data_IF_806144868766
#
_entry.id   IF_806144868766
#
_cell.length_a   1.000
_cell.length_b   1.000
_cell.length_c   1.000
_cell.angle_alpha   90.00
_cell.angle_beta   90.00
_cell.angle_gamma   90.00
#
_symmetry.space_group_name_H-M   'P 1'
#
loop_
_entity.id
_entity.type
_entity.pdbx_description
1 polymer ?
#
# COMPACT_ATOMS: atom_id res chain seq x y z
N UNK A 1 18.02 -9.31 -26.97
CA UNK A 1 18.05 -10.59 -27.40
C UNK A 1 16.57 -10.85 -25.91
N UNK A 2 15.43 -11.43 -26.71
CA UNK A 2 14.71 -11.66 -25.53
C UNK A 2 15.03 -13.21 -24.64
N UNK A 3 14.81 -13.48 -23.51
CA UNK A 3 15.56 -14.79 -22.52
C UNK A 3 13.93 -15.62 -23.18
N UNK A 4 14.19 -17.02 -22.79
CA UNK A 4 13.07 -17.81 -22.97
C UNK A 4 12.80 -18.30 -21.53
N UNK A 5 11.77 -18.58 -21.17
CA UNK A 5 10.94 -19.02 -20.36
C UNK A 5 12.22 -20.12 -19.10
N UNK A 6 12.77 -20.74 -19.93
CA UNK A 6 13.05 -22.44 -19.89
C UNK A 6 14.80 -21.74 -19.94
N UNK A 7 15.51 -20.43 -20.45
CA UNK A 7 16.86 -19.90 -19.77
C UNK A 7 16.94 -18.93 -18.88
N UNK A 8 15.39 -18.50 -18.16
CA UNK A 8 14.95 -17.59 -17.33
C UNK A 8 14.81 -18.60 -15.59
N UNK A 9 14.30 -19.53 -16.09
CA UNK A 9 14.56 -20.77 -15.29
C UNK A 9 15.38 -21.35 -14.41
N UNK A 10 16.46 -21.68 -15.75
CA UNK A 10 17.60 -22.34 -15.49
C UNK A 10 18.69 -21.24 -14.71
N UNK A 11 18.24 -19.74 -15.41
CA UNK A 11 19.30 -18.81 -14.59
C UNK A 11 18.85 -18.00 -13.12
N UNK A 12 17.67 -18.94 -12.40
CA UNK A 12 17.46 -18.68 -11.11
C UNK A 12 17.76 -20.25 -10.28
N UNK A 13 17.59 -21.53 -11.16
CA UNK A 13 18.24 -22.10 -10.60
C UNK A 13 19.90 -22.25 -10.38
N UNK A 14 20.55 -21.49 -10.96
CA UNK A 14 22.06 -20.80 -11.06
C UNK A 14 22.17 -19.87 -9.54
N UNK A 15 20.99 -19.33 -8.92
CA UNK A 15 21.43 -18.44 -8.52
C UNK A 15 21.75 -17.14 -8.72
N UNK A 16 21.32 -16.67 -9.94
CA UNK A 16 22.13 -15.57 -10.71
C UNK A 16 20.86 -14.50 -10.95
N UNK A 17 21.25 -13.66 -11.22
CA UNK A 17 20.03 -12.75 -11.72
C UNK A 17 19.57 -12.56 -12.69
N UNK A 18 17.99 -12.20 -13.34
CA UNK A 18 17.56 -12.21 -14.21
C UNK A 18 17.77 -10.71 -14.93
N UNK A 19 18.10 -9.99 -15.87
CA UNK A 19 18.40 -8.72 -16.12
C UNK A 19 16.76 -8.09 -16.13
N UNK A 20 17.24 -6.70 -16.11
CA UNK A 20 16.22 -5.63 -16.29
C UNK A 20 15.27 -6.15 -17.39
N UNK A 21 15.36 -5.92 -18.51
CA UNK A 21 15.09 -6.44 -19.93
C UNK A 21 14.41 -7.54 -20.16
N UNK A 22 15.19 -8.79 -19.33
CA UNK A 22 14.85 -10.09 -19.76
C UNK A 22 13.58 -10.49 -18.90
N UNK A 23 13.63 -9.54 -18.01
CA UNK A 23 12.51 -9.77 -16.80
C UNK A 23 11.35 -9.27 -17.40
N UNK A 24 11.79 -7.32 -17.98
CA UNK A 24 10.15 -7.31 -18.23
C UNK A 24 9.63 -7.84 -19.75
N UNK A 25 10.67 -8.52 -20.55
CA UNK A 25 9.86 -9.46 -21.37
C UNK A 25 9.01 -10.59 -20.61
N UNK A 26 9.72 -11.37 -19.66
CA UNK A 26 9.49 -12.36 -19.30
C UNK A 26 7.92 -12.22 -17.99
N UNK A 27 8.06 -11.12 -17.13
CA UNK A 27 6.40 -10.27 -17.00
C UNK A 27 5.75 -10.05 -17.78
N UNK A 28 5.65 -9.97 -19.05
CA UNK A 28 4.84 -9.69 -20.03
C UNK A 28 4.51 -10.83 -20.87
N UNK A 29 5.08 -11.88 -20.43
CA UNK A 29 4.33 -13.44 -20.99
C UNK A 29 3.34 -13.75 -19.99
N UNK A 30 3.88 -13.85 -18.64
CA UNK A 30 2.51 -13.94 -17.87
C UNK A 30 1.84 -12.91 -17.76
N UNK A 31 1.69 -11.84 -17.62
CA UNK A 31 0.22 -11.15 -17.69
C UNK A 31 -0.35 -11.21 -19.10
N UNK A 32 0.34 -11.83 -20.07
CA UNK A 32 -0.37 -11.74 -21.30
C UNK A 32 -1.31 -13.38 -21.43
N UNK A 33 -0.81 -14.31 -20.16
CA UNK A 33 -1.29 -15.72 -20.34
C UNK A 33 -0.55 -16.10 -21.13
N UNK A 34 0.83 -16.26 -21.48
CA UNK A 34 1.10 -16.85 -22.52
C UNK A 34 2.42 -17.61 -22.03
N UNK A 35 2.52 -17.84 -20.69
CA UNK A 35 3.42 -18.87 -20.21
C UNK A 35 2.73 -19.83 -19.54
N UNK A 36 2.93 -21.34 -19.49
CA UNK A 36 2.66 -22.57 -18.92
C UNK A 36 2.29 -22.25 -17.01
N UNK A 37 1.36 -22.34 -16.66
CA UNK A 37 0.76 -22.29 -14.70
C UNK A 37 2.19 -22.59 -14.31
N UNK A 38 2.61 -24.21 -14.63
CA UNK A 38 4.33 -25.18 -14.61
C UNK A 38 4.97 -24.33 -14.72
N UNK A 39 5.82 -23.76 -15.71
CA UNK A 39 6.78 -22.97 -15.85
C UNK A 39 6.56 -21.58 -15.20
N UNK A 40 5.52 -20.57 -14.87
CA UNK A 40 5.70 -20.09 -14.08
C UNK A 40 5.46 -20.11 -12.26
N UNK A 41 5.13 -21.00 -11.89
CA UNK A 41 5.21 -21.60 -10.72
C UNK A 41 6.96 -21.83 -10.36
N UNK A 42 7.75 -22.60 -11.57
CA UNK A 42 8.82 -22.94 -11.48
C UNK A 42 9.75 -21.75 -11.43
N UNK A 43 9.61 -20.44 -12.00
CA UNK A 43 10.33 -19.32 -12.15
C UNK A 43 9.72 -18.94 -11.01
N UNK A 44 9.01 -18.26 -10.83
CA UNK A 44 8.20 -17.67 -9.25
C UNK A 44 8.71 -18.24 -7.88
N UNK A 45 9.06 -19.47 -7.84
CA UNK A 45 9.47 -20.04 -6.88
C UNK A 45 10.97 -19.77 -6.75
N UNK A 46 11.92 -20.37 -7.71
CA UNK A 46 13.32 -19.95 -8.47
C UNK A 46 13.73 -18.19 -7.73
N UNK A 47 12.93 -17.46 -8.17
CA UNK A 47 13.30 -15.89 -8.23
C UNK A 47 12.64 -15.66 -6.36
N UNK A 48 11.70 -16.37 -5.46
CA UNK A 48 11.83 -16.49 -4.34
C UNK A 48 13.02 -17.27 -3.53
N UNK A 49 13.74 -18.31 -4.02
CA UNK A 49 14.60 -18.68 -3.26
C UNK A 49 15.97 -18.61 -3.74
N UNK A 50 15.97 -17.82 -4.57
CA UNK A 50 17.37 -16.90 -5.24
C UNK A 50 17.24 -15.61 -4.01
N UNK A 51 16.18 -14.80 -3.92
CA UNK A 51 15.57 -13.54 -3.62
C UNK A 51 15.51 -12.45 -4.94
N UNK A 52 14.88 -11.70 -4.44
CA UNK A 52 14.22 -11.01 -5.70
C UNK A 52 15.28 -9.68 -5.54
N UNK A 53 15.95 -9.43 -6.93
CA UNK A 53 16.71 -8.32 -7.13
C UNK A 53 16.06 -6.92 -7.06
N UNK A 54 16.21 -5.31 -7.19
CA UNK A 54 15.44 -4.42 -7.22
C UNK A 54 15.59 -4.03 -8.32
N UNK A 55 16.25 -4.30 -9.21
CA UNK A 55 16.15 -4.56 -11.12
C UNK A 55 15.14 -5.89 -11.39
N UNK A 56 14.77 -6.45 -10.75
CA UNK A 56 13.72 -7.68 -11.13
C UNK A 56 12.44 -7.20 -10.77
N UNK A 57 12.27 -6.94 -9.44
CA UNK A 57 11.61 -6.56 -9.10
C UNK A 57 10.87 -4.62 -9.11
N UNK A 58 11.70 -4.00 -9.78
CA UNK A 58 11.63 -3.14 -10.79
C UNK A 58 11.02 -3.01 -12.00
N UNK A 59 10.95 -4.07 -12.82
CA UNK A 59 11.29 -4.59 -13.96
C UNK A 59 9.16 -5.11 -13.83
N UNK A 60 9.27 -5.87 -12.97
CA UNK A 60 7.78 -6.66 -12.83
C UNK A 60 6.74 -5.41 -12.30
N UNK A 61 7.36 -5.04 -11.55
CA UNK A 61 6.55 -3.27 -11.11
C UNK A 61 6.09 -2.67 -12.37
N UNK A 62 7.05 -2.45 -13.69
CA UNK A 62 6.57 -1.73 -14.81
C UNK A 62 5.72 -2.33 -15.74
N UNK A 63 6.03 -3.42 -15.93
CA UNK A 63 4.97 -4.44 -16.70
C UNK A 63 3.63 -4.47 -15.95
N UNK A 64 3.61 -4.44 -14.97
CA UNK A 64 2.48 -4.67 -13.72
C UNK A 64 1.42 -3.18 -13.71
N UNK A 65 2.29 -2.12 -14.25
CA UNK A 65 1.77 -1.01 -14.67
C UNK A 65 1.41 -0.63 -16.00
N UNK A 66 1.86 -1.29 -16.74
CA UNK A 66 1.72 -1.65 -18.47
C UNK A 66 0.49 -2.17 -18.41
N UNK A 67 0.25 -3.14 -17.54
CA UNK A 67 -1.33 -3.84 -17.89
C UNK A 67 -2.71 -3.13 -16.71
N UNK A 68 -2.19 -2.63 -16.27
CA UNK A 68 -3.38 -1.61 -15.04
C UNK A 68 -3.86 -0.72 -16.05
N UNK A 69 -5.29 -0.76 -15.34
CA UNK A 69 -6.31 0.01 -15.85
C UNK A 69 -6.53 1.35 -15.05
N UNK A 70 -5.57 2.48 -15.68
CA UNK A 70 -5.27 3.51 -15.07
C UNK A 70 -6.25 4.47 -14.46
N UNK A 71 -5.66 5.32 -13.87
CA UNK A 71 -6.69 6.20 -13.15
C UNK A 71 -5.84 7.71 -13.61
N UNK A 72 -6.40 8.00 -14.56
CA UNK A 72 -5.78 10.27 -14.56
C UNK A 72 -6.40 10.83 -13.26
N UNK A 73 -5.34 11.50 -12.63
CA UNK A 73 -5.68 12.53 -12.10
C UNK A 73 -4.72 13.80 -12.55
N UNK A 74 -5.44 14.65 -12.05
CA UNK A 74 -4.18 15.95 -12.44
C UNK A 74 -3.33 15.93 -11.16
N UNK A 75 -2.15 16.39 -12.10
CA UNK A 75 -0.73 16.43 -11.21
C UNK A 75 -0.67 17.35 -9.93
N UNK A 76 -0.63 16.98 -8.97
CA UNK A 76 -0.25 17.66 -7.66
C UNK A 76 0.52 16.70 -6.69
N UNK A 77 1.37 17.95 -6.22
CA UNK A 77 2.53 17.92 -4.99
C UNK A 77 1.79 17.18 -3.97
N UNK A 78 1.03 17.52 -3.47
CA UNK A 78 0.43 16.48 -2.03
C UNK A 78 -0.67 15.24 -2.23
N UNK A 79 -0.27 14.32 -3.42
CA UNK A 79 -1.17 13.59 -3.80
C UNK A 79 -0.08 11.97 -3.11
N UNK A 80 -0.87 11.37 -2.25
CA UNK A 80 -0.06 10.27 -1.72
C UNK A 80 -1.06 9.41 -2.19
N UNK A 81 0.27 8.46 -2.49
CA UNK A 81 -0.49 6.73 -1.92
C UNK A 81 -0.61 6.26 -0.76
N UNK A 82 -1.66 5.62 0.11
CA UNK A 82 -0.84 4.76 1.26
C UNK A 82 -1.53 3.56 1.31
N UNK A 83 -0.25 2.23 1.47
CA UNK A 83 -0.46 1.22 1.05
C UNK A 83 0.11 0.49 1.89
N UNK A 84 0.14 -0.50 2.29
CA UNK A 84 0.76 -2.05 2.79
C UNK A 84 1.05 -2.99 1.79
N UNK A 85 1.72 -3.68 1.64
CA UNK A 85 2.02 -5.16 1.90
C UNK A 85 0.99 -6.07 1.98
N UNK A 86 0.60 -5.88 3.13
CA UNK A 86 -0.63 -6.85 4.07
C UNK A 86 0.77 -8.04 4.59
N UNK A 87 -0.17 -9.06 5.01
CA UNK A 87 0.32 -10.58 5.68
C UNK A 87 1.30 -10.43 6.71
N UNK A 88 1.22 -8.91 7.22
CA UNK A 88 1.68 -9.09 8.86
C UNK A 88 1.54 -9.90 9.95
N UNK A 89 0.17 -10.36 9.74
CA UNK A 89 0.02 -11.42 10.65
C UNK A 89 -0.80 -10.56 11.73
N UNK A 90 -0.37 -9.58 11.92
CA UNK A 90 -0.92 -8.46 13.35
C UNK A 90 -2.84 -8.73 13.21
N UNK A 91 -3.22 -8.71 12.63
CA UNK A 91 -4.48 -8.78 12.41
C UNK A 91 -5.42 -7.55 13.24
N UNK A 92 -4.69 -6.24 12.87
CA UNK A 92 -4.72 -5.48 13.79
C UNK A 92 -6.43 -4.84 12.56
N UNK A 93 -7.14 -3.86 13.37
CA UNK A 93 -7.78 -3.01 12.75
C UNK A 93 -7.41 -2.12 11.25
N UNK A 94 -7.85 -1.52 10.40
CA UNK A 94 -7.32 -1.18 9.13
C UNK A 94 -7.16 0.07 9.29
N UNK A 95 -5.83 0.36 10.04
CA UNK A 95 -5.34 1.68 10.28
C UNK A 95 -4.75 2.72 9.16
N UNK A 96 -4.44 2.12 7.66
CA UNK A 96 -4.00 2.53 6.58
C UNK A 96 -5.36 2.94 6.17
N UNK A 97 -6.70 2.56 6.30
CA UNK A 97 -8.05 2.71 5.60
C UNK A 97 -8.26 4.17 6.46
N UNK A 98 -8.17 4.36 7.79
CA UNK A 98 -8.14 5.32 8.80
C UNK A 98 -7.32 6.27 8.49
N UNK A 99 -6.24 6.29 8.20
CA UNK A 99 -5.10 7.32 7.91
C UNK A 99 -5.47 7.98 6.15
N UNK A 100 -6.35 7.27 5.63
CA UNK A 100 -6.73 7.74 4.27
C UNK A 100 -7.47 8.84 4.34
N UNK A 101 -8.51 8.69 5.39
CA UNK A 101 -9.79 10.04 6.20
C UNK A 101 -8.94 11.00 6.54
N UNK A 102 -7.95 10.81 7.52
CA UNK A 102 -7.31 11.96 8.60
C UNK A 102 -6.67 12.78 7.23
N UNK A 103 -5.54 12.00 6.17
CA UNK A 103 -4.49 12.65 5.61
C UNK A 103 -5.48 13.48 4.28
N UNK A 104 -6.71 13.08 4.05
CA UNK A 104 -7.62 13.60 3.40
C UNK A 104 -8.49 14.86 3.71
N UNK A 105 -8.47 14.71 4.93
CA UNK A 105 -9.39 15.99 5.96
C UNK A 105 -8.34 17.19 6.51
N UNK A 106 -6.77 16.34 6.31
CA UNK A 106 -6.14 17.57 6.59
C UNK A 106 -4.84 17.96 5.33
N UNK A 107 -5.72 17.52 4.06
CA UNK A 107 -4.94 18.42 2.78
C UNK A 107 -4.35 17.94 1.87
N UNK A 108 -4.14 16.55 2.23
CA UNK A 108 -3.45 15.49 0.78
C UNK A 108 -4.86 14.93 0.09
N UNK A 109 -4.09 14.90 -1.31
CA UNK A 109 -4.75 14.31 -2.17
C UNK A 109 -4.51 12.23 -1.94
N UNK A 110 -5.21 11.65 -1.73
CA UNK A 110 -5.39 10.48 -1.35
C UNK A 110 -5.72 9.24 -2.18
N UNK A 111 -5.16 8.41 -2.86
CA UNK A 111 -4.85 7.26 -3.40
C UNK A 111 -5.05 6.30 -2.47
N UNK A 112 -5.70 4.91 -2.33
CA UNK A 112 -6.05 4.17 -1.93
C UNK A 112 -5.67 2.55 -2.89
N UNK A 113 -4.51 1.82 -2.81
CA UNK A 113 -4.87 0.70 -3.83
C UNK A 113 -5.36 -0.19 -2.74
N UNK A 114 -6.01 -1.24 -2.72
CA UNK A 114 -6.48 -1.58 -1.69
C UNK A 114 -7.71 -3.27 -2.21
N UNK A 115 -7.39 -4.50 -1.26
CA UNK A 115 -7.97 -5.61 -2.09
C UNK A 115 -8.70 -5.95 -0.94
N UNK A 116 -9.61 -7.24 -0.43
CA UNK A 116 -10.17 -8.19 -0.03
C UNK A 116 -9.00 -8.90 0.81
N UNK A 117 -9.51 -9.17 2.29
CA UNK A 117 -8.58 -9.96 2.90
C UNK A 117 -8.20 -10.87 2.34
N UNK A 118 -6.82 -11.74 2.39
CA UNK A 118 -6.57 -13.25 2.39
C UNK A 118 -5.97 -14.50 3.49
N UNK A 119 -5.36 -13.11 4.12
CA UNK A 119 -4.75 -13.57 5.27
C UNK A 119 -4.99 -12.63 6.79
N UNK A 120 -5.48 -11.28 6.49
CA UNK A 120 -6.28 -10.60 7.31
C UNK A 120 -7.52 -11.60 7.78
N UNK A 121 -8.63 -10.80 9.01
CA UNK A 121 -9.66 -10.57 9.74
C UNK A 121 -10.42 -9.54 8.86
N UNK A 122 -9.93 -8.47 7.99
CA UNK A 122 -10.38 -7.95 7.74
C UNK A 122 -9.63 -7.07 6.41
N UNK A 123 -9.74 -6.74 5.40
CA UNK A 123 -8.97 -5.90 4.66
C UNK A 123 -9.47 -4.84 4.38
N UNK A 124 -9.01 -3.72 3.61
CA UNK A 124 -9.44 -2.78 3.49
C UNK A 124 -10.76 -2.76 2.22
N UNK A 125 -11.05 -3.26 1.61
CA UNK A 125 -12.05 -3.44 0.92
C UNK A 125 -13.06 -3.60 1.48
N UNK A 126 -13.34 -4.52 2.33
CA UNK A 126 -13.82 -5.20 3.24
C UNK A 126 -14.76 -4.06 4.59
N UNK A 127 -13.69 -3.40 4.91
CA UNK A 127 -14.09 -2.52 5.69
C UNK A 127 -14.27 -1.16 5.29
N UNK A 128 -14.19 -1.07 4.00
CA UNK A 128 -15.00 0.53 3.26
C UNK A 128 -16.02 0.05 2.74
N UNK A 129 -16.44 -1.22 2.12
CA UNK A 129 -17.74 -1.63 2.13
C UNK A 129 -18.78 -1.91 3.85
N UNK A 130 -18.39 -2.00 4.95
CA UNK A 130 -18.96 -2.17 5.53
C UNK A 130 -19.10 -0.62 6.61
N UNK A 131 -18.60 0.45 5.99
CA UNK A 131 -18.89 1.65 5.87
C UNK A 131 -19.68 2.24 4.87
N UNK A 132 -20.25 1.42 4.10
CA UNK A 132 -21.16 1.98 3.01
C UNK A 132 -20.50 2.76 1.54
N UNK A 133 -18.89 2.19 1.62
CA UNK A 133 -18.26 2.67 0.52
C UNK A 133 -18.75 1.52 -0.83
N UNK A 134 -19.53 2.30 -1.83
CA UNK A 134 -19.11 1.56 -3.14
C UNK A 134 -18.02 1.43 -3.75
N UNK A 135 -16.70 0.07 -4.24
CA UNK A 135 -15.98 0.15 -4.19
C UNK A 135 -15.45 -0.51 -5.06
N UNK A 136 -16.65 -0.62 -6.06
CA UNK A 136 -16.60 -1.03 -7.13
C UNK A 136 -16.80 -0.14 -8.58
N UNK A 137 -16.24 1.17 -8.22
CA UNK A 137 -15.92 1.97 -9.21
C UNK A 137 -15.02 1.41 -10.58
N UNK A 138 -15.23 2.34 -11.22
CA UNK A 138 -14.21 2.42 -12.68
C UNK A 138 -13.64 3.28 -12.90
N UNK A 139 -12.02 3.67 -13.33
CA UNK A 139 -11.07 4.78 -13.36
C UNK A 139 -11.63 5.68 -13.34
N UNK A 140 -12.37 6.06 -14.42
CA UNK A 140 -13.26 7.41 -14.37
C UNK A 140 -13.96 7.92 -12.98
N UNK A 141 -14.81 7.28 -12.44
CA UNK A 141 -15.07 7.26 -11.43
C UNK A 141 -14.21 7.18 -10.18
N UNK A 142 -13.12 7.02 -10.25
CA UNK A 142 -11.63 7.07 -9.31
C UNK A 142 -11.36 8.28 -9.35
N UNK A 143 -10.78 8.77 -10.31
CA UNK A 143 -10.98 10.11 -11.01
C UNK A 143 -11.40 11.10 -9.82
N UNK A 144 -12.97 11.27 -10.62
CA UNK A 144 -13.81 12.02 -10.34
C UNK A 144 -13.87 12.07 -8.36
N UNK A 145 -13.86 10.72 -7.70
CA UNK A 145 -13.50 10.90 -6.30
C UNK A 145 -12.05 11.76 -6.13
N UNK A 146 -11.41 11.32 -6.38
CA UNK A 146 -10.45 12.44 -5.76
C UNK A 146 -10.37 13.52 -6.26
N UNK A 147 -10.78 14.10 -7.34
CA UNK A 147 -11.18 15.89 -7.49
C UNK A 147 -12.28 15.93 -6.52
N UNK A 148 -12.93 15.44 -6.35
CA UNK A 148 -14.30 16.27 -5.50
C UNK A 148 -14.26 15.83 -3.89
N UNK A 149 -13.04 14.47 -3.60
CA UNK A 149 -13.45 14.22 -2.03
C UNK A 149 -12.27 14.42 -1.70
N UNK A 150 -11.23 14.47 -2.47
CA UNK A 150 -9.38 13.78 -2.47
C UNK A 150 -9.27 12.95 -1.60
N UNK A 151 -10.04 12.37 -2.32
CA UNK A 151 -9.73 10.44 -2.09
C UNK A 151 -10.17 9.85 -3.03
N UNK A 152 -9.35 8.46 -3.65
CA UNK A 152 -9.97 7.19 -4.28
C UNK A 152 -9.24 6.27 -3.92
N UNK A 153 -10.41 5.13 -3.92
CA UNK A 153 -10.30 3.78 -3.73
C UNK A 153 -10.18 2.81 -5.13
N UNK A 154 -9.14 2.18 -4.99
CA UNK A 154 -8.79 1.55 -6.32
C UNK A 154 -9.02 0.16 -6.09
N UNK A 155 -10.12 -0.69 -6.50
CA UNK A 155 -10.17 -2.21 -6.12
C UNK A 155 -8.83 -2.90 -6.80
N UNK A 156 -8.39 -3.51 -6.81
CA UNK A 156 -6.94 -4.25 -7.24
C UNK A 156 -7.51 -5.18 -8.14
N UNK A 157 -8.88 -5.54 -8.41
CA UNK A 157 -9.41 -7.09 -9.26
C UNK A 157 -9.59 -5.75 -10.32
N UNK A 158 -10.42 -4.44 -10.41
CA UNK A 158 -10.80 -4.28 -11.28
C UNK A 158 -9.20 -2.96 -12.04
N UNK A 159 -8.47 -3.27 -11.39
CA UNK A 159 -7.53 -2.35 -12.12
C UNK A 159 -6.40 -3.03 -12.17
N UNK A 160 -6.14 -4.70 -11.69
CA UNK A 160 -5.55 -5.23 -12.39
C UNK A 160 -5.92 -6.60 -13.63
N UNK A 161 -6.84 -6.15 -14.31
CA UNK A 161 -7.50 -7.71 -14.93
C UNK A 161 -5.97 -8.86 -15.47
N UNK A 162 -5.03 -8.60 -15.46
CA UNK A 162 -3.69 -9.23 -16.49
C UNK A 162 -3.40 -10.48 -14.99
N UNK A 163 -3.61 -9.98 -13.83
CA UNK A 163 -3.39 -10.72 -12.75
C UNK A 163 -4.39 -12.20 -12.83
N UNK A 164 -5.54 -12.21 -13.42
CA UNK A 164 -6.05 -13.39 -13.61
C UNK A 164 -5.49 -14.74 -14.18
N UNK A 165 -4.39 -14.03 -14.89
CA UNK A 165 -3.10 -15.17 -15.44
C UNK A 165 -2.73 -16.12 -14.91
N UNK A 166 -1.80 -15.39 -13.32
CA UNK A 166 -1.43 -15.85 -12.03
C UNK A 166 -2.18 -16.20 -10.93
N UNK A 167 -3.31 -15.30 -10.72
CA UNK A 167 -4.01 -16.01 -9.57
C UNK A 167 -4.58 -17.35 -8.79
N UNK A 168 -4.75 -18.12 -9.83
CA UNK A 168 -4.68 -19.48 -9.92
C UNK A 168 -3.11 -20.16 -9.32
N UNK A 169 -2.50 -20.03 -10.18
CA UNK A 169 -1.13 -20.19 -9.60
C UNK A 169 -0.79 -19.57 -8.42
N UNK A 170 -0.59 -18.17 -8.21
CA UNK A 170 -0.62 -17.92 -6.41
C UNK A 170 -1.62 -18.58 -5.48
N UNK A 171 -2.58 -18.81 -5.44
CA UNK A 171 -3.53 -19.65 -4.33
C UNK A 171 -3.33 -21.11 -4.96
N UNK A 172 -2.51 -21.33 -5.47
CA UNK A 172 -1.96 -23.31 -5.35
C UNK A 172 -0.68 -23.35 -4.22
N UNK A 173 -0.27 -22.17 -5.13
CA UNK A 173 1.38 -22.47 -4.08
C UNK A 173 1.23 -22.03 -2.73
N UNK A 174 0.32 -20.97 -2.02
CA UNK A 174 0.34 -20.84 -0.82
C UNK A 174 1.34 -19.93 -0.57
N UNK A 175 2.40 -19.34 -0.68
CA UNK A 175 3.59 -18.91 -0.05
C UNK A 175 3.40 -17.58 -0.74
N UNK A 176 4.43 -16.46 0.24
CA UNK A 176 5.03 -15.48 -0.44
C UNK A 176 5.79 -15.44 -1.71
N UNK A 177 5.77 -14.85 -2.58
CA UNK A 177 6.58 -14.45 -3.81
C UNK A 177 6.36 -13.09 -4.22
N UNK A 178 7.27 -12.38 -5.68
CA UNK A 178 7.59 -11.40 -5.49
C UNK A 178 6.05 -10.80 -5.99
N UNK A 179 5.01 -11.40 -5.81
CA UNK A 179 4.13 -11.01 -6.78
C UNK A 179 3.26 -9.82 -5.25
N UNK A 180 3.78 -10.59 -3.77
CA UNK A 180 3.57 -9.83 -2.71
C UNK A 180 3.99 -8.68 -2.33
N UNK A 181 4.69 -8.35 -2.97
CA UNK A 181 5.89 -6.61 -2.79
C UNK A 181 5.23 -6.15 -3.79
N UNK A 182 5.03 -6.86 -4.98
CA UNK A 182 4.49 -5.59 -6.37
C UNK A 182 3.21 -4.91 -6.08
N UNK A 183 2.20 -5.37 -5.28
CA UNK A 183 0.84 -4.88 -5.02
C UNK A 183 1.38 -3.41 -4.78
N UNK A 184 2.34 -2.72 -3.57
CA UNK A 184 2.42 -1.55 -3.49
C UNK A 184 2.81 -0.73 -4.44
N UNK A 185 3.65 -1.50 -5.21
CA UNK A 185 4.39 -0.59 -6.70
C UNK A 185 3.70 -0.22 -7.55
N UNK A 186 1.95 -0.62 -7.78
CA UNK A 186 1.36 -0.36 -8.84
C UNK A 186 0.44 -0.06 -8.59
N UNK A 187 0.39 1.11 -8.11
CA UNK A 187 -0.87 2.21 -8.06
C UNK A 187 -1.14 2.16 -9.24
N UNK A 188 -2.57 2.00 -9.97
CA UNK A 188 -2.93 2.45 -11.12
C UNK A 188 -3.17 4.51 -11.18
N UNK A 189 -3.22 5.10 -9.84
CA UNK A 189 -3.19 6.38 -10.15
C UNK A 189 -1.83 7.26 -10.12
N UNK A 190 -0.81 6.68 -10.30
CA UNK A 190 0.82 6.58 -10.01
C UNK A 190 1.14 8.10 -9.03
N UNK A 191 0.59 8.05 -8.06
CA UNK A 191 1.22 8.85 -7.28
C UNK A 191 2.29 9.18 -7.11
N UNK A 192 3.15 10.54 -7.26
CA UNK A 192 4.24 10.97 -6.85
C UNK A 192 4.71 10.61 -5.51
N UNK A 193 4.15 10.80 -4.56
CA UNK A 193 4.31 10.21 -3.07
C UNK A 193 3.79 9.42 -2.44
N UNK A 194 4.23 8.51 -1.67
CA UNK A 194 4.42 7.28 -1.21
C UNK A 194 4.28 6.96 0.14
N UNK A 195 3.02 6.51 1.08
CA UNK A 195 3.69 6.11 2.40
C UNK A 195 3.21 4.67 2.32
N UNK A 196 4.65 3.66 2.53
CA UNK A 196 4.50 1.95 1.80
C UNK A 196 4.70 1.42 3.40
N UNK A 197 3.49 0.59 3.94
CA UNK A 197 4.25 -0.36 4.78
C UNK A 197 4.74 -1.64 4.54
N UNK A 198 5.65 -2.50 4.84
CA UNK A 198 6.36 -3.76 4.59
C UNK A 198 6.12 -4.72 5.40
N UNK A 199 5.77 -5.69 5.11
CA UNK A 199 5.87 -6.97 6.40
C UNK A 199 7.04 -7.76 6.75
N UNK A 200 8.18 -7.06 6.50
CA UNK A 200 9.34 -7.78 6.78
C UNK A 200 10.67 -6.38 6.69
N UNK A 201 11.51 -6.30 7.52
CA UNK A 201 12.68 -5.40 7.94
C UNK A 201 13.17 -5.18 6.24
N UNK A 202 13.84 -6.61 5.69
CA UNK A 202 14.60 -6.29 4.16
C UNK A 202 13.91 -5.85 3.06
N UNK A 203 12.61 -5.59 3.57
CA UNK A 203 11.74 -4.97 2.51
C UNK A 203 11.96 -3.20 2.37
N UNK A 204 12.10 -2.73 3.90
CA UNK A 204 12.25 -1.49 3.82
C UNK A 204 13.56 -0.77 2.67
N UNK A 205 14.29 -1.42 3.01
CA UNK A 205 15.77 -1.17 1.88
C UNK A 205 15.84 -1.21 0.15
N UNK A 206 14.77 -2.39 0.04
CA UNK A 206 14.46 -2.65 -1.05
C UNK A 206 13.34 -2.17 -1.93
N UNK A 207 12.60 -2.16 -1.36
CA UNK A 207 10.99 -1.53 -1.83
C UNK A 207 11.58 0.45 -1.92
N UNK A 208 12.05 0.90 -1.00
CA UNK A 208 12.45 2.61 -1.43
C UNK A 208 13.73 2.37 -2.55
N UNK A 209 14.19 1.42 -2.92
CA UNK A 209 14.92 1.81 -4.06
C UNK A 209 14.51 1.54 -5.48
N UNK A 210 13.82 0.69 -5.02
CA UNK A 210 12.72 -0.17 -6.49
C UNK A 210 11.94 1.34 -6.74
N UNK A 211 11.28 2.09 -5.69
CA UNK A 211 10.31 3.40 -5.74
C UNK A 211 11.39 4.46 -6.52
N UNK A 212 12.40 4.21 -5.78
CA UNK A 212 13.49 5.36 -6.34
C UNK A 212 13.51 5.28 -8.19
N UNK A 213 13.77 3.73 -8.52
CA UNK A 213 13.98 3.21 -9.80
C UNK A 213 12.61 3.50 -10.93
N UNK A 214 11.58 3.45 -10.10
CA UNK A 214 10.74 3.95 -10.39
C UNK A 214 10.26 5.23 -10.78
N UNK A 215 10.69 6.13 -10.07
CA UNK A 215 10.54 7.35 -10.39
C UNK A 215 9.93 8.17 -9.79
N UNK A 216 9.50 7.60 -8.08
CA UNK A 216 8.92 8.38 -7.01
C UNK A 216 9.79 9.42 -6.85
N UNK A 217 8.63 10.32 -5.94
CA UNK A 217 9.70 11.68 -5.59
C UNK A 217 9.69 11.98 -4.13
N UNK A 218 8.62 11.60 -3.12
CA UNK A 218 8.67 11.39 -2.12
C UNK A 218 8.04 10.10 -1.42
N UNK A 219 8.82 9.26 -0.87
CA UNK A 219 8.45 7.55 -0.88
C UNK A 219 8.86 7.98 0.95
N UNK A 220 7.91 7.26 2.07
CA UNK A 220 8.22 6.59 3.42
C UNK A 220 8.26 4.83 3.01
N UNK A 221 8.69 4.27 3.01
CA UNK A 221 8.97 2.64 3.55
C UNK A 221 9.25 2.57 4.99
N UNK A 222 7.95 1.76 5.50
CA UNK A 222 8.21 1.53 7.19
C UNK A 222 7.73 0.16 7.42
N UNK A 223 8.13 -0.34 8.46
CA UNK A 223 7.99 -1.62 9.04
C UNK A 223 8.41 -0.97 10.18
N UNK A 224 7.02 -2.13 11.52
CA UNK A 224 7.33 -1.46 12.74
C UNK A 224 7.97 -3.03 13.34
N UNK A 225 8.69 -3.04 14.48
CA UNK A 225 10.02 -3.94 14.75
C UNK A 225 8.74 -5.04 15.33
N UNK A 226 7.67 -4.79 16.24
CA UNK A 226 6.50 -5.52 16.21
C UNK A 226 5.86 -6.37 15.63
N UNK A 227 6.50 -5.77 14.10
CA UNK A 227 5.86 -7.15 12.90
C UNK A 227 5.02 -6.56 12.40
N UNK A 228 4.58 -5.20 12.49
CA UNK A 228 3.77 -4.48 11.42
C UNK A 228 4.06 -3.93 10.04
N UNK A 229 3.13 -3.77 9.22
CA UNK A 229 3.29 -3.01 7.69
C UNK A 229 2.65 -1.87 8.08
N UNK A 230 2.92 -0.95 9.21
CA UNK A 230 2.17 0.24 9.45
C UNK A 230 3.52 0.89 10.73
N UNK A 231 3.12 2.28 10.24
CA UNK A 231 4.35 2.60 11.41
C UNK A 231 3.60 2.18 13.37
N UNK A 232 4.69 1.76 13.91
CA UNK A 232 3.94 1.00 15.55
C UNK A 232 3.69 2.20 16.03
N UNK A 233 2.88 1.86 17.28
CA UNK A 233 2.75 2.65 18.48
C UNK A 233 3.81 1.75 20.06
N UNK A 234 4.42 0.26 19.29
CA UNK A 234 5.21 0.31 20.17
C UNK A 234 5.37 -1.59 19.47
N UNK A 235 6.56 -1.71 19.17
CA UNK A 235 7.60 -1.18 19.16
C UNK A 235 7.91 0.28 17.87
N UNK A 236 9.77 0.30 18.25
CA UNK A 236 10.52 1.73 16.85
C UNK A 236 9.78 0.80 15.83
N UNK A 237 9.93 2.04 14.88
CA UNK A 237 9.76 1.59 12.73
C UNK A 237 11.31 1.89 12.41
N UNK A 238 11.12 0.92 11.63
CA UNK A 238 12.17 1.19 11.00
C UNK A 238 11.97 2.17 9.59
N UNK A 239 12.46 2.64 8.68
CA UNK A 239 12.23 3.84 7.72
C UNK A 239 13.02 3.81 6.75
N UNK A 240 12.64 3.97 5.77
CA UNK A 240 13.27 4.08 4.05
C UNK A 240 13.04 5.07 3.27
N UNK A 241 13.42 6.21 3.50
CA UNK A 241 12.66 7.33 3.12
C UNK A 241 13.38 7.65 1.56
N UNK A 242 12.81 7.76 0.63
CA UNK A 242 13.48 8.58 -0.53
C UNK A 242 12.96 9.85 -0.75
N UNK A 243 13.49 11.24 -0.72
CA UNK A 243 13.60 12.23 -0.69
C UNK A 243 14.37 12.85 -1.71
N UNK A 244 14.47 14.18 -2.62
CA UNK A 244 14.94 15.30 -3.16
C UNK A 244 16.24 13.84 -4.58
N UNK A 245 15.66 12.56 -4.43
CA UNK A 245 16.55 11.43 -5.25
C UNK A 245 17.35 10.94 -4.42
N UNK A 246 17.20 11.38 -2.63
CA UNK A 246 18.70 10.64 -2.01
C UNK A 246 17.67 9.68 -1.24
N UNK A 247 18.38 8.38 -0.90
CA UNK A 247 17.75 7.23 0.11
C UNK A 247 18.44 7.48 1.16
N UNK A 248 17.34 7.25 2.25
CA UNK A 248 17.95 7.31 3.86
C UNK A 248 17.12 6.08 4.75
N UNK A 249 18.40 6.08 5.38
CA UNK A 249 17.31 4.07 6.39
C UNK A 249 17.74 4.75 7.55
N UNK A 250 16.62 5.34 8.31
CA UNK A 250 16.89 5.67 10.17
C UNK A 250 16.02 4.60 10.84
N UNK A 251 15.38 5.06 11.96
CA UNK A 251 14.43 4.17 12.69
C UNK A 251 13.93 5.49 13.45
N UNK A 252 12.73 5.24 13.73
CA UNK A 252 11.31 6.61 14.77
C UNK A 252 11.28 5.52 15.86
N UNK A 253 11.04 6.42 17.05
CA UNK A 253 10.01 5.91 18.06
C UNK A 253 8.65 6.78 18.41
N UNK A 254 7.63 5.96 18.88
CA UNK A 254 6.52 6.59 19.26
C UNK A 254 6.89 8.00 20.22
N UNK A 255 7.81 7.86 20.73
CA UNK A 255 8.56 8.88 22.16
C UNK A 255 9.73 10.08 21.44
N UNK A 256 9.96 9.97 20.27
CA UNK A 256 10.30 11.22 19.17
C UNK A 256 9.46 12.27 19.03
N UNK A 257 7.85 12.03 19.34
CA UNK A 257 6.78 12.59 18.97
C UNK A 257 6.14 12.81 20.37
N UNK A 258 6.38 12.67 21.26
CA UNK A 258 5.74 12.70 22.46
C UNK A 258 4.28 11.95 22.97
N UNK A 259 4.58 10.86 22.32
CA UNK A 259 3.87 9.82 22.41
C UNK A 259 3.82 8.33 23.22
N UNK A 260 3.08 7.72 23.59
CA UNK A 260 4.08 6.62 24.51
C UNK A 260 3.56 5.47 24.03
N UNK A 261 4.70 4.66 24.31
CA UNK A 261 4.42 3.11 23.72
C UNK A 261 3.60 2.02 24.29
N UNK A 262 2.63 1.66 23.45
CA UNK A 262 0.96 0.63 23.76
C UNK A 262 1.66 -0.71 22.79
N UNK A 263 1.24 -1.66 23.24
CA UNK A 263 1.08 -2.92 22.86
C UNK A 263 -0.09 -3.00 21.58
N UNK A 264 0.48 -3.81 20.71
CA UNK A 264 -0.67 -3.40 19.51
C UNK A 264 -1.76 -4.65 19.50
N UNK A 265 -1.61 -5.40 20.75
CA UNK A 265 -2.83 -6.21 21.32
C UNK A 265 -3.83 -5.81 21.09
N UNK A 266 -4.15 -4.35 21.68
CA UNK A 266 -5.47 -3.80 21.82
C UNK A 266 -6.01 -3.30 20.58
N UNK A 267 -5.22 -3.74 19.12
CA UNK A 267 -5.80 -2.85 18.39
C UNK A 267 -6.05 -4.24 17.01
N UNK A 268 -6.19 -5.59 18.10
CA UNK A 268 -6.88 -6.69 16.79
C UNK A 268 -8.45 -6.67 17.25
N UNK A 269 -8.55 -7.12 15.58
CA UNK A 269 -9.83 -7.31 15.22
C UNK A 269 -10.35 -8.69 14.50
N UNK A 270 -11.90 -9.53 15.06
CA UNK A 270 -11.97 -10.61 14.06
C UNK A 270 -12.70 -10.49 13.07
N UNK A 271 -13.46 -9.29 12.78
CA UNK A 271 -14.11 -9.26 11.92
C UNK A 271 -14.24 -7.71 11.19
N UNK A 272 -14.64 -7.44 9.83
CA UNK A 272 -14.65 -6.14 9.22
C UNK A 272 -15.78 -5.15 10.26
N UNK A 273 -16.64 -5.80 10.65
CA UNK A 273 -17.85 -5.03 11.97
C UNK A 273 -16.79 -4.21 12.75
N UNK A 274 -15.90 -4.92 13.59
CA UNK A 274 -15.32 -4.79 14.79
C UNK A 274 -13.68 -3.62 14.44
N UNK A 275 -13.72 -3.71 12.98
CA UNK A 275 -12.36 -2.79 12.25
C UNK A 275 -13.36 -1.56 11.91
N UNK A 276 -14.54 -1.60 11.29
CA UNK A 276 -15.20 -0.65 11.22
C UNK A 276 -15.72 0.23 12.46
N UNK A 277 -16.46 -0.26 13.14
CA UNK A 277 -16.49 0.19 14.87
C UNK A 277 -15.17 0.87 15.35
N UNK A 278 -14.07 0.02 15.33
CA UNK A 278 -12.48 0.74 15.97
C UNK A 278 -12.22 1.56 15.07
N UNK A 279 -12.28 1.78 13.74
CA UNK A 279 -12.07 3.30 13.12
C UNK A 279 -13.02 4.20 13.26
N UNK A 280 -14.32 4.00 13.26
CA UNK A 280 -15.48 5.11 13.41
C UNK A 280 -14.83 5.83 14.80
N UNK A 281 -14.24 5.07 15.89
CA UNK A 281 -14.13 5.85 17.04
C UNK A 281 -12.92 6.55 16.76
N UNK A 282 -11.72 5.81 16.15
CA UNK A 282 -10.54 6.95 16.33
C UNK A 282 -10.80 8.23 15.33
N UNK A 283 -11.35 7.88 13.91
CA UNK A 283 -12.26 9.49 13.38
C UNK A 283 -13.05 10.24 14.30
N UNK A 284 -13.83 9.61 15.11
CA UNK A 284 -14.84 10.41 16.01
C UNK A 284 -13.77 10.46 17.55
N UNK A 285 -12.51 10.97 17.29
CA UNK A 285 -11.84 11.78 18.63
C UNK A 285 -12.35 10.96 19.62
N UNK A 286 -12.58 9.40 19.83
CA UNK A 286 -12.64 9.02 21.59
C UNK A 286 -10.75 8.80 21.57
N UNK A 287 -11.30 8.90 23.07
CA UNK A 287 -9.04 8.52 23.19
C UNK A 287 -8.97 7.18 23.40
N UNK A 288 -7.75 7.07 23.18
CA UNK A 288 -7.45 5.29 22.98
C UNK A 288 -6.32 5.29 22.15
N UNK A 289 -5.79 4.02 22.06
CA UNK A 289 -4.90 3.84 21.25
C UNK A 289 -4.57 3.84 19.60
N UNK A 290 -6.16 3.46 19.40
CA UNK A 290 -6.39 3.30 18.09
C UNK A 290 -6.46 4.56 17.29
N UNK A 291 -6.98 5.90 18.19
CA UNK A 291 -6.94 7.07 17.46
C UNK A 291 -5.41 7.61 17.86
N UNK A 292 -4.59 6.99 18.91
CA UNK A 292 -3.00 7.91 18.64
C UNK A 292 -2.46 6.95 17.45
N UNK A 293 -2.53 5.81 16.89
CA UNK A 293 -2.05 4.98 15.89
C UNK A 293 -2.55 5.34 14.49
N UNK A 294 -3.61 5.31 14.34
CA UNK A 294 -3.97 6.20 13.00
C UNK A 294 -3.45 8.32 12.99
N UNK A 295 -2.90 8.75 14.18
CA UNK A 295 -2.21 9.77 14.00
C UNK A 295 -1.37 9.71 13.77
N UNK A 296 -0.39 9.04 14.31
CA UNK A 296 0.90 8.73 14.06
C UNK A 296 1.13 8.49 12.57
N UNK A 297 0.44 7.26 12.33
CA UNK A 297 0.62 7.09 10.49
C UNK A 297 0.22 8.36 9.57
N UNK A 298 -1.08 9.10 10.11
CA UNK A 298 -1.57 10.38 9.25
C UNK A 298 -0.83 11.03 9.50
N UNK A 299 -0.07 11.37 10.24
CA UNK A 299 1.42 11.95 10.29
C UNK A 299 2.54 11.91 9.56
N UNK A 300 3.00 10.74 9.60
CA UNK A 300 3.31 10.27 8.72
C UNK A 300 3.12 10.66 7.20
N UNK A 301 1.72 10.30 6.56
CA UNK A 301 1.28 10.37 5.55
C UNK A 301 1.33 11.65 4.90
N UNK A 302 0.95 12.71 5.58
CA UNK A 302 0.75 13.96 5.37
C UNK A 302 2.43 14.19 5.23
N UNK A 303 3.61 13.58 6.11
CA UNK A 303 4.73 14.31 5.72
C UNK A 303 5.39 13.67 4.62
N UNK A 304 4.77 12.29 4.40
CA UNK A 304 5.20 12.07 2.97
C UNK A 304 4.63 12.76 1.73
N UNK A 305 3.46 13.34 1.89
CA UNK A 305 2.68 13.79 0.73
C UNK A 305 3.26 15.42 0.68
N UNK A 306 4.07 16.23 1.66
CA UNK A 306 4.71 16.85 1.48
C UNK A 306 3.53 18.16 2.00
N UNK A 307 2.93 18.11 2.65
CA UNK A 307 2.01 18.77 3.55
C UNK A 307 2.21 19.05 4.33
N UNK A 308 2.92 18.68 5.27
CA UNK A 308 3.84 18.76 6.62
C UNK A 308 5.17 19.16 6.63
N UNK A 309 6.50 19.88 6.71
CA UNK A 309 7.45 19.85 7.04
C UNK A 309 8.51 18.60 7.48
N UNK A 310 7.20 18.15 8.33
CA UNK A 310 7.73 16.89 9.43
C UNK A 310 6.80 16.20 9.82
N UNK A 311 7.13 14.79 10.38
CA UNK A 311 6.28 13.81 10.71
C UNK A 311 5.59 14.32 11.97
N UNK A 312 6.42 15.49 13.14
CA UNK A 312 5.91 16.09 13.73
C UNK A 312 4.36 17.23 13.53
N UNK A 313 4.66 17.90 12.69
CA UNK A 313 4.05 18.90 11.99
C UNK A 313 2.88 18.20 11.49
N UNK A 314 3.23 17.23 10.71
CA UNK A 314 2.01 16.23 10.08
C UNK A 314 1.02 15.44 11.58
N UNK A 315 1.82 15.42 12.45
CA UNK A 315 1.23 14.45 13.57
C UNK A 315 -0.07 15.79 14.05
N UNK A 316 0.37 17.33 14.13
CA UNK A 316 -0.37 18.08 14.75
C UNK A 316 -1.24 17.94 13.44
N UNK A 317 -0.92 18.09 12.45
CA UNK A 317 -2.20 18.83 10.99
C UNK A 317 -3.35 17.00 11.65
N UNK A 318 -2.52 16.29 11.65
CA UNK A 318 -3.77 15.05 12.11
C UNK A 318 -4.67 15.25 13.08
N UNK A 319 -4.04 15.70 14.59
CA UNK A 319 -4.88 15.42 15.46
C UNK A 319 -5.65 16.93 15.59
N UNK A 320 -5.53 17.89 14.49
CA UNK A 320 -6.74 18.94 14.60
C UNK A 320 -7.81 18.39 13.55
N UNK A 321 -7.42 17.88 12.12
CA UNK A 321 -8.21 17.01 11.63
C UNK A 321 -9.25 15.96 11.96
N UNK A 322 -8.94 15.22 13.24
CA UNK A 322 -9.67 14.05 14.27
C UNK A 322 -10.55 14.82 14.91
N UNK A 323 -9.75 16.13 15.60
CA UNK A 323 -10.61 16.69 16.38
C UNK A 323 -11.67 18.03 16.39
N UNK A 324 -11.61 18.32 14.95
CA UNK A 324 -12.89 19.19 14.47
C UNK A 324 -13.81 18.29 13.59
N UNK A 325 -13.62 16.60 13.76
CA UNK A 325 -14.44 15.78 12.90
C UNK A 325 -14.69 16.26 11.62
N UNK A 326 -13.42 16.81 10.92
CA UNK A 326 -13.40 16.55 9.47
C UNK A 326 -12.99 15.50 8.96
N UNK A 327 -12.03 14.59 9.67
CA UNK A 327 -12.19 13.10 9.31
C UNK A 327 -13.20 12.22 9.66
N UNK A 328 -13.50 12.28 10.33
CA UNK A 328 -15.15 11.48 10.52
C UNK A 328 -16.29 12.34 8.94
N UNK A 329 -16.25 13.19 8.85
CA UNK A 329 -16.76 13.76 7.46
C UNK A 329 -16.54 13.26 6.63
N UNK A 330 -15.19 13.00 6.45
CA UNK A 330 -14.43 12.53 5.06
C UNK A 330 -14.87 11.19 4.59
N UNK A 331 -15.28 10.67 5.52
CA UNK A 331 -16.46 9.05 5.81
C UNK A 331 -17.53 9.25 4.82
N UNK A 332 -18.10 10.01 5.15
CA UNK A 332 -19.55 10.26 4.77
C UNK A 332 -19.54 11.19 3.33
N UNK A 333 -18.78 11.56 2.96
CA UNK A 333 -18.19 12.63 1.44
C UNK A 333 -18.40 11.12 0.73
N UNK A 334 -16.95 10.07 1.10
CA UNK A 334 -16.58 9.65 0.27
C UNK A 334 -18.05 8.47 -0.22
N UNK A 335 -18.66 8.24 1.09
CA UNK A 335 -20.04 7.15 0.90
C UNK A 335 -20.87 7.77 0.14
N UNK A 336 -21.33 8.77 0.58
CA UNK A 336 -22.06 9.93 -0.62
C UNK A 336 -21.66 9.86 -1.72
N UNK A 337 -20.60 10.50 -2.22
CA UNK A 337 -20.23 10.10 -3.83
C UNK A 337 -20.22 8.76 -4.35
N UNK A 338 -19.78 7.71 -3.96
CA UNK A 338 -19.92 6.76 -4.57
C UNK A 338 -20.71 6.06 -4.36
N UNK A 339 -21.87 6.06 -3.73
CA UNK A 339 -23.29 6.17 -3.45
C UNK A 339 -24.07 6.27 -5.22
N UNK A 340 -23.62 7.30 -5.45
CA UNK A 340 -24.43 7.72 -7.05
C UNK A 340 -24.09 6.54 -7.91
N UNK A 341 -22.97 6.09 -7.74
CA UNK A 341 -22.98 4.86 -9.14
C UNK A 341 -23.23 3.70 -8.49
N UNK A 342 -23.82 2.94 -7.42
CA UNK A 342 -24.49 2.04 -7.48
C UNK A 342 -26.08 1.91 -7.62
N UNK A 343 -26.15 1.22 -9.05
CA UNK A 343 -27.86 1.11 -9.34
C UNK A 343 -28.25 0.02 -8.91
#
# INVERSE_FOLDING_TARGET
MTITPQEALQRTIEHREIFHDEMLHLMRLIMRGDMSPVMAAAIITGLRVKKETIGEIAAAATVMREFARRVEVEDNANFVDIVGTGGDGSHTFNISTATMFVAAAAGAKVAKHGNRGVSSKSGSADVLEALGVNIDLQPEQVAASIAETGMGFMFAPNHHPAMRNIAPVRRELGVRTIFNILGPLTNPADAPNQLMGVFHPDLVGIQVRVMQRLGAQHVLVVYGKDGMDEVSLGAATLVGELRDGEVREYEIHPEDFGMQMVSNRTLKVESADESRVMLLEALGNKPGVAREIVTLNAGTALYSADVAGSIADGIQLARDAIASGRAREKVDELVRFTQQFKR
#
